data_IF_308480566110
#
_entry.id   IF_308480566110
#
_cell.length_a   1.000
_cell.length_b   1.000
_cell.length_c   1.000
_cell.angle_alpha   90.00
_cell.angle_beta   90.00
_cell.angle_gamma   90.00
#
_symmetry.space_group_name_H-M   'P 1'
#
loop_
_entity.id
_entity.type
_entity.pdbx_description
1 polymer ?
#
# COMPACT_ATOMS: atom_id res chain seq x y z
N UNK A 1 6.59 4.66 -24.68
CA UNK A 1 6.26 4.63 -23.41
C UNK A 1 7.18 5.43 -22.84
N UNK A 2 6.90 5.57 -21.79
CA UNK A 2 8.02 6.59 -20.65
C UNK A 2 8.46 5.63 -19.03
N UNK A 3 9.48 6.24 -18.84
CA UNK A 3 9.86 5.68 -17.78
C UNK A 3 9.92 6.47 -16.31
N UNK A 4 9.39 6.53 -15.51
CA UNK A 4 9.07 7.62 -14.19
C UNK A 4 9.54 6.68 -12.93
N UNK A 5 9.95 7.56 -12.54
CA UNK A 5 11.08 7.18 -11.01
C UNK A 5 9.33 7.39 -9.87
N UNK A 6 8.94 6.86 -9.23
CA UNK A 6 7.97 6.93 -7.95
C UNK A 6 8.92 7.06 -6.93
N UNK A 7 8.43 7.62 -5.36
CA UNK A 7 8.32 6.40 -4.38
C UNK A 7 7.52 5.85 -3.84
N UNK A 8 8.03 4.70 -3.10
CA UNK A 8 6.77 3.70 -2.56
C UNK A 8 7.31 3.59 -1.21
N UNK A 9 6.82 3.04 0.05
CA UNK A 9 7.59 2.13 1.14
C UNK A 9 7.90 0.78 0.96
N UNK A 10 9.36 0.94 1.51
CA UNK A 10 9.88 -0.25 1.52
C UNK A 10 9.19 -1.84 1.60
N UNK A 11 8.06 -1.63 2.51
CA UNK A 11 6.66 -2.88 2.62
C UNK A 11 6.12 -3.37 1.26
N UNK A 12 5.98 -2.10 0.25
CA UNK A 12 5.68 -2.48 -0.86
C UNK A 12 6.52 -2.64 -1.62
N UNK A 13 7.74 -2.24 -2.18
CA UNK A 13 8.35 -2.86 -2.69
C UNK A 13 8.73 -4.59 -2.30
N UNK A 14 8.60 -4.58 -1.08
CA UNK A 14 8.71 -6.32 -0.65
C UNK A 14 7.75 -7.18 -1.32
N UNK A 15 6.58 -6.72 -0.82
CA UNK A 15 5.36 -7.06 -1.59
C UNK A 15 5.52 -7.35 -3.22
N UNK A 16 5.97 -6.20 -4.03
CA UNK A 16 5.66 -6.32 -5.17
C UNK A 16 6.89 -7.53 -5.79
N UNK A 17 7.79 -7.40 -5.46
CA UNK A 17 8.67 -8.64 -5.27
C UNK A 17 8.61 -10.10 -5.46
N UNK A 18 7.78 -9.91 -4.07
CA UNK A 18 7.43 -11.05 -4.09
C UNK A 18 5.58 -11.48 -4.89
N UNK A 19 5.14 -11.08 -4.68
CA UNK A 19 3.62 -11.35 -5.27
C UNK A 19 3.56 -11.05 -6.88
N UNK A 20 4.61 -10.00 -7.35
CA UNK A 20 4.81 -9.93 -9.39
C UNK A 20 5.93 -10.34 -9.85
N UNK A 21 7.01 -10.51 -8.98
CA UNK A 21 8.38 -10.79 -9.51
C UNK A 21 9.43 -9.67 -9.99
N UNK A 22 8.40 -8.32 -9.22
CA UNK A 22 9.34 -7.18 -9.40
C UNK A 22 10.56 -7.31 -9.57
N UNK A 23 11.86 -6.94 -10.14
CA UNK A 23 13.21 -6.79 -10.27
C UNK A 23 13.55 -5.40 -10.36
N UNK A 24 13.20 -4.70 -11.42
CA UNK A 24 13.78 -3.76 -11.87
C UNK A 24 12.66 -2.75 -12.19
N UNK A 25 11.68 -2.53 -12.86
CA UNK A 25 10.42 -2.08 -13.59
C UNK A 25 9.66 -2.69 -13.53
N UNK A 26 8.02 -1.67 -13.07
CA UNK A 26 6.69 -2.20 -13.10
C UNK A 26 6.15 -1.40 -14.80
N UNK A 27 5.25 -2.42 -15.33
CA UNK A 27 4.82 -1.89 -16.79
C UNK A 27 3.30 -1.85 -16.22
N UNK A 28 2.93 -0.63 -16.77
CA UNK A 28 1.27 -0.33 -16.24
C UNK A 28 0.85 -0.66 -18.04
N UNK A 29 0.30 -1.10 -18.23
CA UNK A 29 -0.56 -0.97 -20.10
C UNK A 29 -1.61 -0.10 -19.66
N UNK A 30 -2.14 0.16 -18.75
CA UNK A 30 -3.95 0.30 -18.85
C UNK A 30 -3.46 1.26 -17.26
N UNK A 31 -3.95 2.34 -17.17
CA UNK A 31 -4.43 3.50 -16.02
C UNK A 31 -5.66 4.01 -16.01
N UNK A 32 -6.45 3.37 -15.38
CA UNK A 32 -7.92 3.35 -15.13
C UNK A 32 -8.07 4.12 -13.61
N UNK A 33 -7.75 5.77 -13.91
CA UNK A 33 -7.40 6.57 -12.75
C UNK A 33 -9.29 7.35 -12.87
N UNK A 34 -10.30 7.37 -11.59
CA UNK A 34 -11.36 7.90 -11.55
C UNK A 34 -10.74 9.39 -11.12
N UNK A 35 -11.64 10.33 -11.15
CA UNK A 35 -11.52 11.91 -11.89
C UNK A 35 -10.93 12.91 -10.45
N UNK A 36 -10.47 12.26 -9.17
CA UNK A 36 -9.87 12.99 -8.37
C UNK A 36 -8.43 12.06 -8.43
N UNK A 37 -7.69 13.58 -9.39
CA UNK A 37 -6.00 13.41 -9.32
C UNK A 37 -5.33 14.16 -8.34
N UNK A 38 -4.72 13.71 -8.19
CA UNK A 38 -3.91 14.54 -7.18
C UNK A 38 -3.08 15.65 -7.22
N UNK A 39 -3.28 16.39 -6.09
CA UNK A 39 -2.46 18.00 -6.69
C UNK A 39 -0.88 18.03 -6.73
N UNK A 40 -0.87 19.06 -7.74
CA UNK A 40 0.89 18.86 -8.36
C UNK A 40 1.69 19.63 -6.82
N UNK A 41 1.26 20.09 -5.52
CA UNK A 41 1.90 20.44 -4.62
C UNK A 41 2.27 19.17 -3.81
N UNK A 42 1.22 18.56 -3.71
CA UNK A 42 1.20 17.53 -3.02
C UNK A 42 2.34 16.02 -3.45
N UNK A 43 2.20 15.96 -5.13
CA UNK A 43 3.31 15.60 -5.35
C UNK A 43 4.77 15.98 -5.35
N UNK A 44 5.02 17.33 -5.44
CA UNK A 44 6.20 17.99 -5.33
C UNK A 44 6.84 17.31 -3.53
N UNK A 45 5.90 17.71 -2.92
CA UNK A 45 5.80 17.69 -1.17
C UNK A 45 5.91 15.68 -1.29
N UNK A 46 5.57 15.00 -1.81
CA UNK A 46 5.53 13.74 -1.61
C UNK A 46 7.33 13.16 -1.85
N UNK A 47 7.15 13.69 -2.96
CA UNK A 47 9.13 13.77 -3.84
C UNK A 47 10.24 14.14 -2.74
N UNK A 48 9.69 15.22 -2.10
CA UNK A 48 10.51 16.04 -1.28
C UNK A 48 10.47 15.12 -0.13
N UNK A 49 9.44 14.72 0.82
CA UNK A 49 9.65 13.99 2.02
C UNK A 49 9.87 12.49 1.84
N UNK A 50 10.99 12.16 1.40
CA UNK A 50 11.81 11.37 1.92
C UNK A 50 11.64 10.43 2.92
N UNK A 51 11.32 10.07 3.47
CA UNK A 51 11.25 9.22 4.75
C UNK A 51 11.85 8.13 4.69
N UNK A 52 12.55 7.71 5.51
CA UNK A 52 13.55 6.90 5.54
C UNK A 52 13.63 5.71 5.05
N UNK A 53 11.99 4.88 5.17
CA UNK A 53 11.00 3.89 4.78
C UNK A 53 11.10 3.76 3.42
N UNK A 54 11.10 5.00 2.74
CA UNK A 54 10.56 5.11 0.86
C UNK A 54 12.06 4.53 0.29
N UNK A 55 11.62 4.02 -1.06
CA UNK A 55 12.68 3.04 -2.00
C UNK A 55 11.84 3.91 -3.32
N UNK A 56 12.74 3.99 -3.88
CA UNK A 56 12.09 4.90 -5.39
C UNK A 56 12.00 3.36 -6.42
N UNK A 57 10.71 3.38 -6.98
CA UNK A 57 10.21 2.00 -7.86
C UNK A 57 10.71 2.61 -9.35
N UNK A 58 10.55 1.99 -10.45
CA UNK A 58 10.44 2.69 -12.13
C UNK A 58 9.14 2.02 -12.49
N UNK A 59 8.41 3.23 -13.02
CA UNK A 59 6.88 2.76 -13.75
C UNK A 59 7.18 3.23 -15.29
N UNK A 60 6.84 2.08 -15.78
CA UNK A 60 7.32 1.91 -17.41
C UNK A 60 5.12 2.43 -17.46
N UNK A 61 5.26 3.98 -18.11
CA UNK A 61 3.79 3.84 -18.18
C UNK A 61 3.64 4.83 -19.70
N UNK A 62 2.24 5.02 -20.35
CA UNK A 62 1.87 5.29 -21.53
C UNK A 62 1.92 7.05 -21.34
N UNK A 63 0.87 7.32 -20.47
CA UNK A 63 0.14 8.38 -19.89
C UNK A 63 0.50 9.09 -18.07
N UNK A 64 1.91 9.43 -17.98
CA UNK A 64 2.25 9.49 -16.55
C UNK A 64 2.52 11.31 -16.53
N UNK A 65 1.30 12.23 -16.77
CA UNK A 65 1.97 13.46 -16.13
C UNK A 65 1.51 13.38 -14.28
N UNK A 66 2.26 14.34 -13.51
CA UNK A 66 2.94 14.51 -12.55
C UNK A 66 1.92 13.52 -11.15
N UNK A 67 0.73 14.45 -11.39
CA UNK A 67 -0.76 14.05 -10.71
C UNK A 67 -0.92 12.55 -10.00
N UNK A 68 -0.97 12.25 -11.63
CA UNK A 68 -0.96 10.41 -11.86
C UNK A 68 -0.23 10.01 -11.49
N UNK A 69 0.89 9.84 -11.25
CA UNK A 69 1.92 9.20 -10.91
C UNK A 69 2.14 8.75 -9.24
N UNK A 70 1.70 10.59 -8.64
CA UNK A 70 0.80 10.31 -7.22
C UNK A 70 0.29 9.92 -6.84
N UNK A 71 -0.95 9.50 -7.64
CA UNK A 71 -2.17 8.43 -7.39
C UNK A 71 -1.62 6.74 -7.57
N UNK A 72 -1.03 7.13 -8.37
CA UNK A 72 -0.03 5.47 -8.73
C UNK A 72 0.70 5.17 -7.07
N UNK A 73 1.29 5.92 -6.82
CA UNK A 73 2.24 5.55 -5.61
C UNK A 73 1.25 5.30 -4.56
N UNK A 74 0.53 6.03 -4.02
CA UNK A 74 -0.71 6.11 -3.41
C UNK A 74 -1.82 4.92 -3.18
N UNK A 75 -2.12 4.29 -4.85
CA UNK A 75 -2.45 3.46 -4.90
C UNK A 75 -1.94 2.19 -4.57
N UNK A 76 -0.87 2.13 -4.58
CA UNK A 76 0.32 1.15 -4.12
C UNK A 76 0.03 0.75 -2.59
N UNK A 77 1.10 2.14 -1.99
CA UNK A 77 0.31 1.75 -0.80
C UNK A 77 -0.91 0.95 0.22
N UNK A 78 -1.81 1.67 -0.41
CA UNK A 78 -3.41 1.44 -0.60
C UNK A 78 -3.86 0.05 -0.57
N UNK A 79 -3.35 -0.54 -1.96
CA UNK A 79 -2.97 -1.97 -2.33
C UNK A 79 -2.56 -2.79 -0.90
N UNK A 80 -1.10 -2.11 -0.67
CA UNK A 80 -0.54 -3.34 0.35
C UNK A 80 -1.42 -3.01 1.89
N UNK A 81 -2.06 -2.01 2.14
CA UNK A 81 -2.65 -1.67 3.09
C UNK A 81 -3.83 -3.13 3.20
N UNK A 82 -4.69 -2.53 2.30
CA UNK A 82 -5.66 -3.37 2.04
C UNK A 82 -5.53 -5.13 2.09
N UNK A 83 -4.90 -5.32 0.98
CA UNK A 83 -4.25 -6.98 1.64
C UNK A 83 -3.68 -7.10 2.67
N UNK A 84 -2.93 -6.22 3.76
CA UNK A 84 -2.85 -6.54 4.74
C UNK A 84 -3.75 -6.66 5.89
N UNK A 85 -4.91 -6.08 5.66
CA UNK A 85 -6.40 -6.32 6.22
C UNK A 85 -6.93 -7.89 6.53
N UNK A 86 -6.84 -7.51 4.92
CA UNK A 86 -7.85 -8.89 4.64
C UNK A 86 -7.16 -10.22 5.23
N UNK A 87 -5.64 -9.89 4.80
CA UNK A 87 -4.77 -11.26 5.38
C UNK A 87 -5.19 -11.55 6.99
N UNK A 88 -5.80 -10.12 7.81
CA UNK A 88 -4.99 -10.02 9.42
C UNK A 88 -6.51 -10.50 9.79
N UNK A 89 -7.84 -9.79 8.95
CA UNK A 89 -9.02 -10.23 9.31
C UNK A 89 -9.30 -11.90 9.04
N UNK A 90 -8.75 -12.26 7.56
CA UNK A 90 -9.04 -13.87 7.39
C UNK A 90 -8.47 -15.03 8.60
N UNK A 91 -7.62 -14.79 9.29
CA UNK A 91 -6.27 -15.39 10.17
C UNK A 91 -7.52 -15.38 11.34
N UNK A 92 -7.92 -14.03 11.91
CA UNK A 92 -8.70 -14.14 12.84
C UNK A 92 -10.29 -14.63 12.90
N UNK A 93 -10.95 -14.49 11.85
CA UNK A 93 -11.82 -15.03 11.51
C UNK A 93 -11.87 -16.96 11.83
N UNK A 94 -10.38 -17.45 11.41
CA UNK A 94 -9.88 -18.85 11.61
C UNK A 94 -9.43 -19.17 12.93
N UNK A 95 -9.30 -18.02 14.30
CA UNK A 95 -9.57 -18.12 15.45
C UNK A 95 -7.98 -18.18 15.91
N UNK A 96 -6.86 -17.29 14.91
CA UNK A 96 -5.70 -16.76 15.21
C UNK A 96 -5.89 -15.14 15.81
N UNK A 97 -4.82 -15.33 16.80
CA UNK A 97 -4.43 -13.34 17.39
C UNK A 97 -4.26 -13.09 16.23
N UNK A 98 -4.96 -11.51 16.44
CA UNK A 98 -4.19 -10.57 15.57
C UNK A 98 -2.85 -10.14 15.65
N UNK A 99 -2.18 -10.25 16.56
CA UNK A 99 -0.70 -9.41 16.73
C UNK A 99 -0.04 -10.50 16.02
N UNK A 100 0.00 -12.65 16.15
CA UNK A 100 0.15 -13.58 15.97
C UNK A 100 -0.03 -13.06 13.98
N UNK A 101 -1.22 -13.17 13.59
CA UNK A 101 -1.60 -12.89 12.09
C UNK A 101 -0.74 -11.51 11.64
N UNK A 102 -1.07 -10.53 12.30
CA UNK A 102 0.29 -9.49 11.32
C UNK A 102 1.85 -9.90 11.16
N UNK A 103 2.11 -10.98 12.51
CA UNK A 103 3.54 -11.38 12.46
C UNK A 103 3.75 -12.09 11.48
N UNK A 104 3.10 -13.00 11.18
CA UNK A 104 2.90 -13.79 10.34
C UNK A 104 2.32 -13.03 8.74
N UNK A 105 1.67 -12.28 8.59
CA UNK A 105 2.19 -11.60 7.52
C UNK A 105 3.40 -10.55 7.12
N UNK A 106 3.97 -10.18 8.55
CA UNK A 106 5.23 -9.47 8.38
C UNK A 106 6.21 -10.49 7.57
N UNK A 107 6.45 -11.96 8.51
CA UNK A 107 7.03 -13.34 7.43
C UNK A 107 6.84 -13.05 6.50
N UNK A 108 5.52 -13.34 6.18
CA UNK A 108 5.44 -13.95 4.74
C UNK A 108 6.13 -12.71 3.36
N UNK A 109 6.37 -11.31 3.70
CA UNK A 109 6.43 -10.71 3.24
C UNK A 109 8.07 -9.87 3.30
N UNK A 110 8.78 -10.85 3.91
CA UNK A 110 9.91 -10.73 4.69
C UNK A 110 10.13 -8.96 5.37
N UNK A 111 9.35 -8.55 6.00
CA UNK A 111 8.98 -7.29 6.61
C UNK A 111 9.62 -6.85 8.17
N UNK A 112 10.83 -6.46 8.14
CA UNK A 112 11.20 -5.80 9.57
C UNK A 112 10.69 -5.08 9.99
N UNK A 113 10.65 -4.90 11.18
CA UNK A 113 10.47 -3.36 12.51
C UNK A 113 10.79 -2.22 11.74
N UNK A 114 11.61 -2.42 10.98
CA UNK A 114 12.06 -0.34 10.24
C UNK A 114 11.33 -0.26 9.21
N UNK A 115 10.46 -1.54 8.28
CA UNK A 115 9.87 -1.42 7.06
C UNK A 115 8.52 -1.18 7.51
N UNK A 116 7.65 -1.74 8.87
CA UNK A 116 6.66 -1.48 9.43
C UNK A 116 6.63 -2.28 10.95
N UNK A 117 6.22 -1.01 11.81
CA UNK A 117 6.47 -0.95 13.03
C UNK A 117 5.30 -2.00 13.50
N UNK A 118 5.23 -2.74 14.57
CA UNK A 118 4.02 -4.05 15.07
C UNK A 118 3.06 -3.06 15.43
N UNK A 119 3.37 -2.13 16.25
CA UNK A 119 2.55 -1.45 16.50
C UNK A 119 1.45 -0.44 15.74
N UNK A 120 2.19 0.01 14.56
CA UNK A 120 1.29 0.76 13.67
C UNK A 120 0.56 0.15 12.78
N UNK A 121 1.40 -1.47 12.55
CA UNK A 121 0.46 -2.34 11.69
C UNK A 121 -1.07 -2.57 12.81
N UNK A 122 -0.68 -2.48 14.21
CA UNK A 122 -1.80 -3.41 14.87
C UNK A 122 -2.70 -2.33 15.31
N UNK A 123 -2.35 -0.62 15.14
CA UNK A 123 -3.14 0.45 15.25
C UNK A 123 -4.11 0.29 13.86
N UNK A 124 -3.42 0.26 12.75
CA UNK A 124 -4.00 -0.07 11.88
C UNK A 124 -5.42 -1.16 11.38
N UNK A 125 -5.06 -1.89 12.10
CA UNK A 125 -5.97 -2.90 12.05
C UNK A 125 -7.22 -2.38 13.09
N UNK A 126 -6.69 -2.42 14.48
CA UNK A 126 -7.96 -1.72 14.88
C UNK A 126 -9.06 -0.31 14.15
N UNK A 127 -8.59 0.21 13.62
CA UNK A 127 -8.94 1.33 13.00
C UNK A 127 -9.73 0.77 11.65
N UNK A 128 -9.67 -0.37 11.04
CA UNK A 128 -9.94 -0.77 10.40
C UNK A 128 -11.37 -1.65 10.90
N UNK A 129 -11.39 -2.35 11.78
CA UNK A 129 -12.36 -3.29 12.43
C UNK A 129 -13.46 -2.37 12.87
N UNK A 130 -13.08 -1.09 13.78
CA UNK A 130 -13.54 -0.03 14.09
C UNK A 130 -14.75 0.44 12.86
N UNK A 131 -13.80 0.52 11.38
CA UNK A 131 -15.05 0.73 10.65
C UNK A 131 -15.87 -0.31 9.79
N UNK A 132 -15.20 -1.39 9.83
CA UNK A 132 -16.32 -2.45 9.82
C UNK A 132 -17.65 -2.55 10.33
N UNK A 133 -17.39 -2.88 11.82
CA UNK A 133 -18.09 -2.07 12.59
C UNK A 133 -19.10 -1.19 12.33
N UNK A 134 -19.17 0.04 11.91
CA UNK A 134 -19.35 1.24 11.28
C UNK A 134 -20.38 1.13 10.69
N UNK A 135 -19.98 0.09 9.69
CA UNK A 135 -20.61 -0.27 8.26
C UNK A 135 -21.78 -0.87 8.64
N UNK A 136 -21.81 -2.21 9.81
CA UNK A 136 -22.83 -3.04 10.05
C UNK A 136 -23.67 -1.88 10.57
N UNK A 137 -23.85 -1.24 10.95
CA UNK A 137 -24.47 -0.30 12.18
C UNK A 137 -25.15 0.61 10.95
N UNK A 138 -24.95 0.95 9.81
CA UNK A 138 -25.44 1.63 8.83
C UNK A 138 -26.70 1.30 8.43
N UNK A 139 -27.77 1.48 8.28
CA UNK A 139 -28.97 0.43 8.10
C UNK A 139 -29.56 0.91 6.55
N UNK A 140 -29.16 -0.59 6.22
CA UNK A 140 -29.73 -0.52 4.33
C UNK A 140 -31.51 -0.34 4.21
N UNK A 141 -31.36 0.83 4.34
CA UNK A 141 -32.78 1.63 4.08
C UNK A 141 -32.95 2.93 2.80
#
# INVERSE_FOLDING_TARGET
MKAYDIPVSRSVLKMLRKDYGYRHHMRIDQLLLGRKLGNVRDWDRHLKKKEATHVTITVVCRYAGPRKLYAVSKLLENHFNLKMMLYVEAAVEFGSDAAEAIRSFMEKYDLSEEDLKMETAYKRWQRHQKREIEKELIPLW
#
